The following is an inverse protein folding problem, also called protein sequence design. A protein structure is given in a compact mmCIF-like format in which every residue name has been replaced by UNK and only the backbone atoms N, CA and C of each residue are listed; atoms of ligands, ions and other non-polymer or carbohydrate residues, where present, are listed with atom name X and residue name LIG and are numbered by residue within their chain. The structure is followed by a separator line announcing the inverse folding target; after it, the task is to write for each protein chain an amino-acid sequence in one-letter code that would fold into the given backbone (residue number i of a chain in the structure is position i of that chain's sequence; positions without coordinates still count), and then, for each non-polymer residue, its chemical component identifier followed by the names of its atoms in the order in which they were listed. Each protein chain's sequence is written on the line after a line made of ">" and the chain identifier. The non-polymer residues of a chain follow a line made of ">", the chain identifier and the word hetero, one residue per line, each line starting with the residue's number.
data_IF_083264505085
#
_entry.id   IF_083264505085
#
_cell.length_a   1.000
_cell.length_b   1.000
_cell.length_c   1.000
_cell.angle_alpha   90.00
_cell.angle_beta   90.00
_cell.angle_gamma   90.00
#
_symmetry.space_group_name_H-M   'P 1'
#
loop_
_entity.id
_entity.type
_entity.pdbx_description
1 polymer ?
#
# COMPACT_ATOMS: atom_id res chain seq x y z
N UNK A 1 -3.93 15.01 16.15
CA UNK A 1 -4.61 14.67 14.95
C UNK A 1 -3.76 14.69 13.40
N UNK A 2 -4.42 13.62 12.72
CA UNK A 2 -3.31 13.51 11.51
C UNK A 2 -3.94 13.88 10.58
N UNK A 3 -3.64 15.53 10.15
CA UNK A 3 -4.46 16.48 9.41
C UNK A 3 -4.11 15.59 7.52
N UNK A 4 -5.01 14.50 7.16
CA UNK A 4 -4.67 14.20 5.68
C UNK A 4 -4.73 15.15 5.00
N UNK A 5 -3.66 15.58 4.31
CA UNK A 5 -3.10 16.47 2.95
C UNK A 5 -4.64 16.07 2.18
N UNK A 6 -5.32 16.78 1.60
CA UNK A 6 -6.21 16.86 0.29
C UNK A 6 -5.41 16.10 -1.12
N UNK A 7 -4.94 15.07 -0.75
CA UNK A 7 -4.33 14.90 -2.54
C UNK A 7 -5.70 14.36 -3.28
N UNK A 8 -6.00 15.46 -4.11
CA UNK A 8 -7.20 14.57 -4.94
C UNK A 8 -6.57 13.93 -5.86
N UNK A 9 -6.94 12.56 -6.12
CA UNK A 9 -6.48 11.68 -6.89
C UNK A 9 -7.90 11.94 -7.74
N UNK A 10 -7.78 12.67 -9.20
CA UNK A 10 -8.91 12.52 -9.95
C UNK A 10 -8.99 11.10 -10.89
N UNK A 11 -9.69 9.76 -10.61
CA UNK A 11 -9.45 8.84 -11.12
C UNK A 11 -10.55 8.73 -12.21
N UNK A 12 -10.69 8.12 -12.92
CA UNK A 12 -12.29 7.55 -13.13
C UNK A 12 -13.01 7.46 -12.27
N UNK A 13 -13.60 8.53 -11.77
CA UNK A 13 -14.65 7.72 -10.44
C UNK A 13 -15.37 7.08 -10.29
N UNK A 14 -15.88 6.66 -11.48
CA UNK A 14 -16.71 5.47 -11.58
C UNK A 14 -16.42 4.04 -10.83
N UNK A 15 -14.99 3.81 -11.25
CA UNK A 15 -14.93 2.56 -10.71
C UNK A 15 -14.42 2.12 -9.65
N UNK A 16 -13.64 3.17 -9.05
CA UNK A 16 -13.51 3.36 -7.76
C UNK A 16 -14.00 2.70 -6.55
N UNK A 17 -15.38 3.38 -6.26
CA UNK A 17 -16.62 3.13 -5.38
C UNK A 17 -16.99 1.43 -5.57
N UNK A 18 -16.92 1.01 -6.64
CA UNK A 18 -16.84 -0.49 -6.72
C UNK A 18 -15.93 -1.40 -6.35
N UNK A 19 -14.98 -1.12 -5.90
CA UNK A 19 -13.77 -1.74 -5.51
C UNK A 19 -14.72 -2.42 -4.03
N UNK A 20 -14.84 -1.38 -3.07
CA UNK A 20 -15.23 -1.63 -1.98
C UNK A 20 -16.14 -2.82 -1.85
N UNK A 21 -16.94 -2.62 -2.34
CA UNK A 21 -18.06 -3.53 -2.94
C UNK A 21 -17.80 -4.99 -3.56
N UNK A 22 -17.20 -4.83 -4.17
CA UNK A 22 -16.28 -6.22 -5.04
C UNK A 22 -15.10 -6.88 -3.98
N UNK A 23 -14.11 -6.49 -3.05
CA UNK A 23 -14.20 -6.91 -2.04
C UNK A 23 -14.98 -7.52 -1.05
N UNK A 24 -16.27 -6.88 -0.67
CA UNK A 24 -17.25 -7.32 0.44
C UNK A 24 -17.43 -8.42 -0.59
N UNK A 25 -17.98 -8.53 -1.86
CA UNK A 25 -18.48 -9.51 -2.33
C UNK A 25 -17.54 -10.77 -2.16
N UNK A 26 -16.14 -10.86 -2.50
CA UNK A 26 -15.48 -11.63 -2.20
C UNK A 26 -15.07 -12.05 -0.75
N UNK A 27 -15.11 -10.97 -0.06
CA UNK A 27 -14.85 -11.45 1.38
C UNK A 27 -15.70 -12.17 2.13
N UNK A 28 -16.79 -12.81 1.26
CA UNK A 28 -18.02 -13.78 1.46
C UNK A 28 -18.86 -13.87 2.59
N UNK A 29 -20.30 -14.12 2.37
CA UNK A 29 -21.28 -13.89 3.41
C UNK A 29 -21.00 -14.72 4.77
N UNK A 30 -21.56 -14.58 5.38
CA UNK A 30 -21.83 -15.38 6.87
C UNK A 30 -21.92 -16.52 6.34
N UNK A 31 -21.42 -17.81 7.39
CA UNK A 31 -22.18 -19.15 7.04
C UNK A 31 -23.50 -19.21 7.45
N UNK A 32 -24.62 -19.97 6.60
CA UNK A 32 -25.80 -20.09 7.09
C UNK A 32 -26.44 -20.39 8.54
N UNK A 33 -26.78 -19.86 9.76
CA UNK A 33 -26.98 -20.14 11.12
C UNK A 33 -26.39 -19.15 11.75
N UNK A 34 -25.35 -18.33 11.61
CA UNK A 34 -24.68 -17.39 12.48
C UNK A 34 -25.62 -16.34 12.12
N UNK A 35 -26.11 -15.38 13.63
CA UNK A 35 -26.82 -14.13 13.30
C UNK A 35 -25.44 -13.38 13.72
N UNK A 36 -24.48 -13.18 13.82
CA UNK A 36 -23.46 -12.29 13.86
C UNK A 36 -21.87 -12.56 13.94
N UNK A 37 -21.40 -12.24 13.32
CA UNK A 37 -19.73 -12.54 12.62
C UNK A 37 -18.70 -10.81 13.01
N UNK A 38 -18.24 -11.16 14.51
CA UNK A 38 -17.63 -9.82 14.87
C UNK A 38 -16.61 -9.10 13.95
N UNK A 39 -16.07 -10.41 12.89
CA UNK A 39 -15.71 -10.06 11.83
C UNK A 39 -15.73 -9.30 10.49
N UNK A 40 -17.09 -9.65 10.23
CA UNK A 40 -17.64 -9.22 9.50
C UNK A 40 -18.06 -7.31 9.77
N UNK A 41 -18.73 -7.21 11.22
CA UNK A 41 -18.90 -5.95 11.95
C UNK A 41 -17.30 -5.43 11.47
N UNK A 42 -16.31 -5.86 11.90
CA UNK A 42 -15.17 -5.35 12.23
C UNK A 42 -14.28 -4.77 10.24
N UNK A 43 -15.10 -5.74 9.59
CA UNK A 43 -14.69 -5.07 7.98
C UNK A 43 -15.77 -4.18 7.21
N UNK A 44 -17.41 -4.01 7.71
CA UNK A 44 -17.94 -2.70 7.95
C UNK A 44 -17.60 -1.74 8.63
N UNK A 45 -16.69 -2.01 9.93
CA UNK A 45 -16.16 -0.18 10.69
C UNK A 45 -15.01 0.29 9.40
N UNK A 46 -14.19 -0.74 9.33
CA UNK A 46 -12.69 -0.55 8.83
C UNK A 46 -13.30 0.06 7.61
N UNK A 47 -13.88 -0.48 6.88
CA UNK A 47 -14.19 0.17 4.90
C UNK A 47 -15.91 1.58 5.09
N UNK A 48 -16.27 1.99 6.32
CA UNK A 48 -16.78 3.30 6.19
C UNK A 48 -15.95 4.28 5.95
N UNK A 49 -14.69 4.83 5.99
CA UNK A 49 -13.63 5.25 5.61
C UNK A 49 -12.74 4.52 4.70
N UNK A 50 -13.20 4.46 3.36
CA UNK A 50 -12.10 3.86 2.29
C UNK A 50 -10.78 4.26 1.77
N UNK A 51 -10.38 5.23 2.49
CA UNK A 51 -9.25 6.66 2.33
C UNK A 51 -9.14 6.42 0.71
N UNK A 52 -7.89 6.51 0.28
CA UNK A 52 -7.56 7.57 -0.98
C UNK A 52 -7.58 6.39 -2.04
N UNK A 53 -8.17 5.21 -1.79
CA UNK A 53 -7.47 3.97 -2.92
C UNK A 53 -6.28 4.29 -4.25
N UNK A 54 -5.08 4.90 -3.35
CA UNK A 54 -4.48 5.25 -4.13
C UNK A 54 -3.48 4.12 -5.34
N UNK A 55 -3.61 2.58 -4.41
CA UNK A 55 -3.45 1.29 -5.17
C UNK A 55 -4.34 0.84 -5.91
N UNK A 56 -5.52 0.96 -5.84
CA UNK A 56 -6.29 0.46 -6.56
C UNK A 56 -6.48 1.26 -8.04
N UNK A 57 -6.36 2.84 -7.94
CA UNK A 57 -6.52 3.46 -8.49
C UNK A 57 -4.95 2.82 -9.44
N UNK A 58 -4.00 2.84 -9.37
CA UNK A 58 -2.55 2.20 -10.00
C UNK A 58 -3.15 1.15 -11.04
N UNK A 59 -3.48 0.62 -10.61
CA UNK A 59 -3.78 -1.02 -10.70
C UNK A 59 -5.31 -0.92 -12.03
N UNK A 60 -6.03 0.17 -11.88
CA UNK A 60 -7.21 0.12 -13.18
C UNK A 60 -6.22 0.97 -14.11
N UNK A 61 -5.45 2.47 -13.60
CA UNK A 61 -4.98 2.64 -14.66
C UNK A 61 -3.91 2.21 -15.08
N UNK A 62 -3.44 1.03 -14.82
CA UNK A 62 -2.03 0.59 -15.91
C UNK A 62 -2.64 -0.80 -16.47
N UNK A 63 -3.98 -1.53 -15.86
CA UNK A 63 -5.30 -2.18 -16.77
C UNK A 63 -6.00 -1.68 -18.08
N UNK A 64 -5.79 -0.44 -17.35
CA UNK A 64 -6.56 0.21 -18.62
C UNK A 64 -5.43 0.27 -20.16
N UNK A 65 -4.46 0.93 -19.65
CA UNK A 65 -3.21 0.51 -20.77
C UNK A 65 -3.16 -0.21 -21.44
N UNK A 66 -3.11 -1.18 -20.81
CA UNK A 66 -2.87 -2.80 -21.10
C UNK A 66 -3.95 -3.16 -21.89
N UNK A 67 -5.08 -2.35 -21.88
CA UNK A 67 -6.43 -3.06 -22.76
C UNK A 67 -6.76 -4.48 -21.85
N UNK A 68 -6.55 -4.78 -20.95
CA UNK A 68 -7.73 -5.70 -20.23
C UNK A 68 -8.88 -5.26 -19.82
N UNK A 69 -9.94 -6.39 -19.78
CA UNK A 69 -10.84 -6.13 -19.71
C UNK A 69 -11.63 -5.47 -18.41
N UNK A 70 -12.58 -5.45 -17.93
CA UNK A 70 -12.69 -4.28 -17.23
C UNK A 70 -12.98 -5.18 -15.65
N UNK A 71 -13.71 -6.92 -16.05
CA UNK A 71 -13.71 -7.45 -15.24
C UNK A 71 -12.49 -7.74 -14.09
N UNK A 72 -11.44 -8.18 -14.76
CA UNK A 72 -10.04 -8.76 -14.74
C UNK A 72 -9.67 -7.44 -14.29
N UNK A 73 -10.00 -6.51 -15.04
CA UNK A 73 -8.88 -4.90 -14.24
C UNK A 73 -9.22 -4.89 -12.64
N UNK A 74 -10.78 -5.02 -12.46
CA UNK A 74 -11.65 -4.65 -10.87
C UNK A 74 -11.10 -5.69 -10.10
N UNK A 75 -10.64 -7.16 -10.47
CA UNK A 75 -10.30 -8.04 -9.66
C UNK A 75 -9.22 -7.88 -8.94
N UNK A 76 -8.14 -7.46 -9.85
CA UNK A 76 -6.74 -6.87 -9.74
C UNK A 76 -7.06 -5.60 -8.84
N UNK A 77 -7.71 -5.05 -9.07
CA UNK A 77 -7.52 -3.54 -7.77
C UNK A 77 -7.96 -4.41 -7.06
N UNK A 78 -9.14 -4.70 -6.65
CA UNK A 78 -10.07 -5.07 -5.91
C UNK A 78 -8.40 -6.40 -4.56
N UNK A 79 -7.78 -6.85 -5.26
CA UNK A 79 -6.94 -7.76 -4.65
C UNK A 79 -5.77 -6.89 -4.05
N UNK A 80 -4.88 -6.10 -4.60
CA UNK A 80 -4.22 -5.32 -4.14
C UNK A 80 -5.00 -4.13 -3.28
N UNK A 81 -6.12 -3.86 -2.96
CA UNK A 81 -6.61 -2.69 -2.30
C UNK A 81 -6.82 -3.90 -0.56
N UNK A 82 -7.50 -4.76 -0.88
CA UNK A 82 -7.30 -5.89 0.06
C UNK A 82 -6.70 -6.37 0.97
N UNK A 83 -5.11 -6.47 0.03
CA UNK A 83 -4.02 -6.39 0.78
C UNK A 83 -3.44 -5.03 1.69
N UNK A 84 -3.76 -4.05 1.11
CA UNK A 84 -3.53 -2.34 1.82
C UNK A 84 -4.02 -2.34 2.68
N UNK A 85 -5.32 -2.65 2.84
CA UNK A 85 -6.33 -2.73 4.22
C UNK A 85 -6.00 -4.02 5.18
N UNK A 86 -5.63 -5.11 5.02
CA UNK A 86 -5.02 -5.92 5.48
C UNK A 86 -4.10 -5.58 5.82
N UNK A 87 -2.51 -4.90 5.68
CA UNK A 87 -1.59 -3.88 6.33
C UNK A 87 -2.21 -3.14 7.30
N UNK A 88 -2.91 -2.11 6.46
CA UNK A 88 -3.50 -1.37 8.00
C UNK A 88 -3.93 -1.84 8.94
N UNK A 89 -4.72 -2.60 8.97
CA UNK A 89 -5.26 -3.58 10.07
C UNK A 89 -4.13 -4.29 10.76
N UNK A 90 -3.47 -4.86 10.34
CA UNK A 90 -2.10 -5.33 11.00
C UNK A 90 -1.24 -4.33 11.43
N UNK A 91 -0.93 -3.73 10.89
CA UNK A 91 -0.17 -1.81 11.10
C UNK A 91 -0.80 -1.15 12.84
N UNK A 92 -2.25 -1.08 12.93
CA UNK A 92 -2.91 -0.65 14.08
C UNK A 92 -2.64 -1.64 15.38
N UNK A 93 -2.83 -3.01 15.03
CA UNK A 93 -2.60 -4.03 15.80
C UNK A 93 -1.13 -3.98 16.49
N UNK A 94 -0.06 -4.04 15.40
CA UNK A 94 1.45 -4.00 16.23
C UNK A 94 1.63 -2.50 17.22
N UNK A 95 1.44 -1.33 16.46
CA UNK A 95 1.35 -0.09 17.13
C UNK A 95 0.29 0.08 18.09
N UNK A 96 -0.20 -0.98 18.28
CA UNK A 96 -1.50 -0.49 19.55
C UNK A 96 -1.76 0.83 19.29
N UNK A 97 -2.23 1.07 17.95
CA UNK A 97 -2.96 2.60 17.49
C UNK A 97 -4.67 2.32 17.73
N UNK A 98 -4.83 3.52 18.58
CA UNK A 98 -6.43 3.57 18.94
C UNK A 98 -7.43 4.56 18.46
N UNK A 99 -6.52 5.20 16.96
CA UNK A 99 -7.21 5.89 16.18
C UNK A 99 -6.70 5.94 14.65
N UNK A 100 -7.70 5.87 13.88
CA UNK A 100 -7.32 5.80 12.48
C UNK A 100 -8.26 6.26 11.62
N UNK A 101 -7.69 7.86 11.15
CA UNK A 101 -8.47 9.01 10.12
C UNK A 101 -9.79 9.25 10.85
N UNK A 102 -9.42 9.48 12.09
CA UNK A 102 -10.58 10.30 13.33
C UNK A 102 -11.45 9.31 13.98
N UNK A 103 -11.49 8.15 13.67
CA UNK A 103 -12.18 6.87 14.23
C UNK A 103 -11.35 5.96 15.18
N UNK A 104 -11.94 5.00 15.60
CA UNK A 104 -11.75 4.13 16.63
C UNK A 104 -10.98 2.78 15.97
N UNK A 105 -9.86 2.24 15.83
CA UNK A 105 -9.09 0.86 14.91
C UNK A 105 -9.89 0.37 15.17
N UNK A 106 -9.68 -0.92 14.38
CA UNK A 106 -10.70 -2.39 14.65
C UNK A 106 -9.93 -3.01 15.81
N UNK A 107 -8.43 -2.80 16.10
CA UNK A 107 -8.25 -3.39 17.43
C UNK A 107 -8.40 -2.69 18.55
N UNK A 108 -9.25 -1.46 18.48
CA UNK A 108 -9.54 -0.75 19.62
C UNK A 108 -11.03 -0.76 19.85
N UNK A 109 -11.50 -1.72 18.90
CA UNK A 109 -13.36 -1.24 19.33
C UNK A 109 -13.37 -3.02 19.83
N UNK A 110 -13.04 -3.84 18.28
CA UNK A 110 -13.21 -5.03 18.54
C UNK A 110 -12.43 -6.20 19.25
N UNK A 111 -10.94 -5.99 19.44
CA UNK A 111 -10.11 -6.13 19.87
C UNK A 111 -8.96 -7.06 19.64
N UNK A 112 -7.63 -7.43 19.62
CA UNK A 112 -6.78 -7.61 18.93
C UNK A 112 -7.41 -9.79 18.35
N UNK A 113 -8.08 -9.71 19.24
CA UNK A 113 -7.88 -11.58 18.33
C UNK A 113 -9.11 -11.40 16.89
N UNK A 114 -9.59 -10.29 16.76
CA UNK A 114 -10.59 -9.64 15.81
C UNK A 114 -10.14 -9.08 14.42
N UNK A 115 -9.12 -8.31 15.10
CA UNK A 115 -8.57 -7.69 14.12
C UNK A 115 -7.37 -8.23 13.25
N UNK A 116 -6.53 -9.32 14.40
CA UNK A 116 -5.73 -10.29 13.59
C UNK A 116 -6.71 -11.24 12.48
N UNK A 117 -7.70 -11.87 13.06
CA UNK A 117 -8.96 -12.16 12.06
C UNK A 117 -9.33 -11.79 10.93
N UNK A 118 -9.39 -10.40 11.21
CA UNK A 118 -9.55 -9.71 10.15
C UNK A 118 -8.41 -9.62 9.35
N UNK A 119 -6.99 -9.22 9.28
CA UNK A 119 -6.23 -9.46 8.41
C UNK A 119 -5.85 -10.36 7.75
N UNK A 120 -6.59 -11.64 8.42
CA UNK A 120 -5.94 -13.18 7.61
C UNK A 120 -7.26 -12.79 6.92
N UNK A 121 -8.07 -12.42 6.80
CA UNK A 121 -9.12 -12.72 6.28
C UNK A 121 -9.37 -11.85 4.72
N UNK A 122 -8.78 -10.59 5.24
CA UNK A 122 -8.66 -9.74 3.83
C UNK A 122 -7.65 -10.14 2.90
N UNK A 123 -6.52 -11.03 3.48
CA UNK A 123 -5.01 -11.38 2.83
C UNK A 123 -5.73 -12.66 2.19
N UNK A 124 -6.49 -13.45 2.65
CA UNK A 124 -6.98 -14.72 1.56
C UNK A 124 -7.80 -14.02 0.56
N UNK A 125 -8.89 -12.77 0.90
CA UNK A 125 -10.10 -12.04 0.06
C UNK A 125 -9.19 -11.68 -0.88
N UNK A 126 -7.99 -11.20 -0.92
CA UNK A 126 -7.23 -10.79 -2.02
C UNK A 126 -6.59 -12.10 -3.24
N UNK A 127 -6.38 -13.73 -2.51
CA UNK A 127 -6.56 -15.00 -3.57
C UNK A 127 -7.79 -14.70 -4.14
N UNK A 128 -8.80 -14.91 -3.54
CA UNK A 128 -10.00 -15.09 -4.00
C UNK A 128 -10.29 -14.06 -5.16
N UNK A 129 -9.85 -12.49 -5.19
CA UNK A 129 -9.72 -11.66 -6.18
C UNK A 129 -9.03 -12.30 -7.43
N UNK A 130 -7.90 -12.77 -7.15
CA UNK A 130 -7.20 -13.28 -8.52
C UNK A 130 -7.83 -14.22 -9.21
N UNK A 131 -8.40 -15.16 -8.09
CA UNK A 131 -9.15 -16.33 -8.47
C UNK A 131 -10.30 -16.28 -9.32
N UNK A 132 -10.84 -15.02 -9.55
CA UNK A 132 -12.26 -14.83 -10.21
C UNK A 132 -12.20 -14.49 -11.61
N UNK A 133 -10.46 -13.36 -11.76
CA UNK A 133 -9.92 -12.96 -13.08
C UNK A 133 -10.53 -14.40 -14.64
N UNK A 134 -11.14 -13.98 -15.36
CA UNK A 134 -11.33 -15.06 -16.68
C UNK A 134 -10.22 -15.66 -16.95
N UNK A 135 -8.73 -14.88 -16.93
CA UNK A 135 -7.61 -15.99 -18.02
C UNK A 135 -6.94 -15.98 -17.41
N UNK A 136 -7.00 -17.63 -17.06
CA UNK A 136 -6.26 -18.76 -16.21
C UNK A 136 -4.96 -19.15 -16.76
N UNK A 137 -4.05 -18.56 -17.51
CA UNK A 137 -3.37 -18.45 -18.13
C UNK A 137 -2.07 -18.34 -17.52
N UNK A 138 -2.05 -16.56 -16.87
CA UNK A 138 -0.61 -16.64 -15.92
C UNK A 138 -1.25 -16.65 -14.04
N UNK A 139 -2.24 -17.50 -13.99
CA UNK A 139 -2.89 -17.55 -13.03
C UNK A 139 -1.95 -18.23 -11.97
N UNK A 140 -0.96 -18.76 -12.05
CA UNK A 140 0.08 -19.32 -10.96
C UNK A 140 0.92 -18.31 -10.96
N UNK A 141 1.41 -17.28 -12.25
CA UNK A 141 2.75 -16.33 -12.24
C UNK A 141 2.30 -15.00 -11.15
N UNK A 142 0.06 -14.88 -10.89
CA UNK A 142 -0.47 -13.83 -10.61
C UNK A 142 -0.74 -14.32 -8.60
N UNK A 143 0.00 -15.28 -8.76
CA UNK A 143 -0.67 -16.15 -7.56
C UNK A 143 0.76 -15.71 -6.96
N UNK A 144 2.12 -16.40 -7.59
CA UNK A 144 3.90 -16.37 -7.16
C UNK A 144 3.83 -14.70 -6.69
N UNK A 145 3.77 -13.92 -8.05
CA UNK A 145 3.91 -12.61 -7.59
C UNK A 145 3.03 -12.03 -6.53
N UNK A 146 1.74 -12.26 -6.12
CA UNK A 146 1.29 -11.85 -4.84
C UNK A 146 1.59 -12.25 -3.73
N UNK A 147 2.02 -13.61 -3.24
CA UNK A 147 2.86 -14.21 -2.34
C UNK A 147 4.51 -13.38 -2.24
N UNK A 148 5.15 -13.17 -3.40
CA UNK A 148 6.60 -12.17 -3.21
C UNK A 148 6.16 -10.95 -2.34
N UNK A 149 4.56 -10.17 -2.92
CA UNK A 149 4.52 -9.09 -2.40
C UNK A 149 4.27 -8.57 -0.79
N UNK A 150 3.15 -10.17 -0.80
CA UNK A 150 2.79 -10.20 0.76
C UNK A 150 3.95 -10.32 1.65
N UNK A 151 4.86 -11.64 1.20
CA UNK A 151 5.94 -11.87 2.04
C UNK A 151 7.30 -10.68 2.16
N UNK A 152 7.54 -10.08 1.62
CA UNK A 152 8.21 -8.71 1.11
C UNK A 152 7.31 -7.32 2.28
N UNK A 153 6.50 -7.60 2.19
CA UNK A 153 5.27 -6.24 3.27
C UNK A 153 5.71 -7.20 4.64
N UNK A 154 5.07 -8.27 4.75
CA UNK A 154 5.81 -8.86 6.13
C UNK A 154 6.54 -8.66 6.53
N UNK A 155 8.20 -8.62 5.76
CA UNK A 155 9.58 -8.93 6.25
C UNK A 155 9.66 -6.98 6.23
N UNK A 156 9.32 -6.02 5.88
CA UNK A 156 9.57 -4.55 5.80
C UNK A 156 8.73 -4.36 7.56
N UNK A 157 7.62 -4.82 7.37
CA UNK A 157 6.37 -4.54 8.90
C UNK A 157 7.55 -4.85 9.64
N UNK A 158 8.01 -6.71 10.05
CA UNK A 158 8.64 -6.69 11.28
C UNK A 158 9.93 -6.12 11.27
N UNK A 159 10.53 -5.54 10.35
CA UNK A 159 11.98 -4.43 10.85
C UNK A 159 11.66 -3.76 11.15
N UNK A 160 10.57 -2.70 10.98
CA UNK A 160 9.70 -1.77 11.23
C UNK A 160 10.01 -2.03 12.66
N UNK A 161 9.47 -2.58 13.23
CA UNK A 161 9.26 -3.03 14.50
C UNK A 161 10.24 -3.69 15.71
N UNK A 162 11.49 -3.57 14.90
CA UNK A 162 12.35 -3.88 15.26
C UNK A 162 14.01 -2.66 15.38
N UNK A 163 13.74 -2.01 16.49
CA UNK A 163 14.73 -1.01 16.82
C UNK A 163 15.80 -1.36 16.54
N UNK A 164 16.47 -2.42 16.67
CA UNK A 164 17.82 -2.87 16.12
C UNK A 164 18.24 -3.06 14.38
N UNK A 165 17.18 -2.84 13.86
CA UNK A 165 17.10 -3.12 12.63
C UNK A 165 17.14 -1.64 12.08
N UNK A 166 16.83 -0.61 12.83
CA UNK A 166 16.44 1.00 12.49
C UNK A 166 17.72 1.70 12.52
N UNK A 167 19.28 1.33 13.09
CA UNK A 167 20.04 2.03 13.14
C UNK A 167 20.76 3.34 12.35
N UNK A 168 21.08 2.30 11.52
CA UNK A 168 21.74 2.76 10.19
C UNK A 168 20.64 3.83 8.81
N UNK A 169 21.11 4.71 8.75
CA UNK A 169 20.36 5.26 7.53
C UNK A 169 20.39 4.41 6.67
N UNK A 170 20.53 3.23 5.78
CA UNK A 170 20.42 2.89 5.09
C UNK A 170 19.69 1.87 5.50
N UNK A 171 19.04 1.34 6.22
CA UNK A 171 18.49 0.58 7.07
C UNK A 171 17.41 0.68 7.36
N UNK A 172 16.91 2.00 7.73
CA UNK A 172 15.53 2.71 7.63
C UNK A 172 15.26 2.84 6.46
N UNK A 173 16.21 3.44 5.22
CA UNK A 173 15.86 3.21 4.06
C UNK A 173 15.28 1.99 3.20
N UNK A 174 15.94 1.05 3.38
CA UNK A 174 15.63 -0.44 3.53
C UNK A 174 13.77 -0.74 3.80
N UNK A 175 14.00 -0.87 5.23
CA UNK A 175 12.82 -0.81 5.77
C UNK A 175 11.34 -0.13 5.51
N UNK A 176 11.52 1.30 4.77
CA UNK A 176 10.44 1.96 4.41
C UNK A 176 10.18 1.52 3.35
N UNK A 177 11.47 1.10 2.28
CA UNK A 177 11.02 0.61 1.04
C UNK A 177 10.12 -0.75 0.85
N UNK A 178 10.50 -1.52 2.06
CA UNK A 178 9.88 -2.82 2.03
C UNK A 178 8.66 -3.19 2.76
N UNK A 179 8.11 -1.80 3.46
CA UNK A 179 6.97 -1.81 4.37
C UNK A 179 5.94 -1.50 3.28
N UNK A 180 6.51 0.02 2.42
CA UNK A 180 5.23 0.34 1.94
C UNK A 180 5.18 -0.37 0.53
N UNK A 181 6.63 -0.30 -0.40
CA UNK A 181 6.83 -0.55 -1.59
C UNK A 181 6.49 -1.83 -2.53
N UNK A 182 6.21 -2.78 -1.81
CA UNK A 182 5.67 -4.10 -2.61
C UNK A 182 4.49 -3.97 -2.77
N UNK A 183 3.59 -3.38 -2.61
CA UNK A 183 2.18 -3.70 -2.66
C UNK A 183 1.96 -2.23 -3.47
N UNK A 184 2.79 -1.09 -3.57
CA UNK A 184 2.80 0.20 -4.52
C UNK A 184 3.27 -1.04 -6.10
N UNK A 185 4.24 -1.58 -6.21
CA UNK A 185 4.65 -2.28 -7.27
C UNK A 185 4.06 -3.90 -7.66
N UNK A 186 2.98 -4.18 -6.45
CA UNK A 186 2.19 -5.16 -7.14
C UNK A 186 0.71 -4.30 -7.85
N UNK A 187 0.65 -2.88 -7.71
CA UNK A 187 -0.29 -2.43 -8.36
C UNK A 187 0.25 -2.41 -9.82
N UNK A 188 1.13 -2.86 -10.50
CA UNK A 188 1.47 -2.76 -11.50
C UNK A 188 2.21 -3.49 -12.36
N UNK A 189 2.29 -4.92 -11.52
CA UNK A 189 3.25 -5.98 -11.68
C UNK A 189 1.92 -6.75 -12.09
N UNK A 190 0.71 -6.85 -11.35
CA UNK A 190 -0.28 -7.76 -11.40
C UNK A 190 -0.59 -7.28 -13.10
N UNK A 191 -1.44 -6.25 -13.58
CA UNK A 191 -1.54 -5.65 -14.76
C UNK A 191 -0.68 -6.35 -15.87
N UNK A 192 0.60 -6.29 -15.78
CA UNK A 192 1.73 -6.72 -16.42
C UNK A 192 1.86 -8.22 -16.66
N UNK A 193 1.70 -8.64 -15.45
CA UNK A 193 1.39 -10.11 -15.85
C UNK A 193 0.45 -10.86 -16.26
N UNK A 194 -1.06 -9.98 -16.10
CA UNK A 194 -1.94 -10.63 -16.72
C UNK A 194 -2.35 -10.23 -18.14
N UNK A 195 -1.59 -9.15 -18.79
CA UNK A 195 -1.23 -8.71 -20.16
C UNK A 195 0.03 -9.55 -20.44
N UNK A 196 0.80 -10.38 -19.86
CA UNK A 196 1.88 -11.10 -20.43
C UNK A 196 2.99 -10.54 -20.66
N UNK A 197 3.38 -9.38 -20.19
CA UNK A 197 4.77 -8.68 -19.89
C UNK A 197 5.43 -9.12 -18.55
N UNK A 198 5.80 -10.12 -18.54
CA UNK A 198 6.62 -10.96 -17.45
C UNK A 198 8.16 -9.95 -17.15
N UNK A 199 8.85 -10.01 -18.35
CA UNK A 199 9.96 -8.71 -18.93
C UNK A 199 10.16 -7.75 -17.77
N UNK A 200 8.46 -6.74 -17.53
CA UNK A 200 8.66 -5.70 -17.12
C UNK A 200 8.17 -5.90 -15.68
N UNK A 201 8.44 -6.64 -14.83
CA UNK A 201 8.04 -7.46 -13.35
C UNK A 201 8.90 -6.38 -12.68
N UNK A 202 10.31 -6.93 -13.37
CA UNK A 202 11.56 -6.51 -12.03
C UNK A 202 11.37 -4.78 -11.95
N UNK A 203 10.94 -3.72 -12.85
CA UNK A 203 11.31 -2.59 -13.27
C UNK A 203 9.80 -2.46 -12.33
N UNK A 204 8.67 -2.76 -12.56
CA UNK A 204 7.61 -2.51 -11.79
C UNK A 204 7.58 -2.63 -10.17
N UNK A 205 8.19 -3.65 -9.65
CA UNK A 205 8.72 -3.77 -8.37
C UNK A 205 9.81 -2.83 -7.52
N UNK A 206 10.52 -2.33 -8.67
CA UNK A 206 11.72 -1.46 -8.17
C UNK A 206 11.15 -0.36 -8.47
N UNK A 207 9.92 0.21 -9.07
CA UNK A 207 9.46 1.35 -8.96
C UNK A 207 8.40 1.36 -7.91
N UNK A 208 7.77 0.33 -7.10
CA UNK A 208 7.38 0.21 -6.05
C UNK A 208 8.13 0.61 -4.77
N UNK A 209 9.65 -0.05 -4.66
CA UNK A 209 10.36 -0.03 -3.91
C UNK A 209 10.51 1.72 -3.30
N UNK A 210 11.21 2.69 -4.69
CA UNK A 210 11.22 3.66 -4.72
C UNK A 210 10.23 4.32 -4.47
N UNK A 211 9.25 4.24 -5.15
CA UNK A 211 7.91 4.98 -4.46
C UNK A 211 7.29 4.45 -2.91
N UNK A 212 7.38 3.49 -2.97
CA UNK A 212 7.66 2.90 -0.95
C UNK A 212 8.32 4.20 -0.42
N UNK A 213 9.70 4.33 -0.30
CA UNK A 213 10.71 4.90 0.12
C UNK A 213 10.81 6.63 -0.01
N UNK A 214 9.76 6.85 -1.16
CA UNK A 214 9.82 8.50 -1.41
C UNK A 214 8.67 8.78 -0.32
N UNK A 215 7.36 8.34 -0.32
CA UNK A 215 6.27 8.26 0.11
C UNK A 215 6.46 8.08 1.54
N UNK A 216 6.90 7.29 2.31
CA UNK A 216 7.47 7.47 3.33
C UNK A 216 8.48 7.99 4.02
N UNK A 217 9.44 8.84 3.41
CA UNK A 217 10.15 9.72 3.99
C UNK A 217 9.53 10.47 3.89
N UNK A 218 8.74 11.16 2.96
CA UNK A 218 7.68 12.64 3.25
C UNK A 218 6.51 12.05 4.35
N UNK A 219 6.11 10.85 4.86
CA UNK A 219 5.36 11.22 5.64
C UNK A 219 6.53 11.37 7.37
N UNK A 220 7.60 10.67 7.48
CA UNK A 220 8.34 11.14 8.49
C UNK A 220 8.99 12.33 8.31
N UNK A 221 8.68 13.01 7.23
CA UNK A 221 8.88 14.91 7.16
C UNK A 221 8.35 15.42 7.87
N UNK A 222 6.64 14.82 7.85
CA UNK A 222 5.56 15.73 7.76
C UNK A 222 5.20 15.63 9.42
N UNK A 223 5.02 14.18 9.82
CA UNK A 223 4.77 13.39 11.10
C UNK A 223 5.98 13.80 12.60
N UNK A 224 7.05 14.07 12.20
CA UNK A 224 8.27 14.25 12.94
C UNK A 224 8.08 14.72 14.25
N UNK A 225 7.50 15.86 14.68
CA UNK A 225 6.62 16.37 15.79
C UNK A 225 6.40 15.94 16.77
N UNK A 226 5.40 14.67 16.38
CA UNK A 226 4.73 13.30 16.58
C UNK A 226 5.33 12.32 17.05
N UNK A 227 5.94 12.06 15.91
CA UNK A 227 7.67 10.85 16.42
C UNK A 227 8.13 10.77 17.12
N UNK A 228 8.88 11.97 17.49
CA UNK A 228 9.84 12.35 18.70
C UNK A 228 9.26 12.11 20.08
N UNK A 229 7.56 11.73 20.20
CA UNK A 229 7.65 11.72 21.18
C UNK A 229 7.05 10.76 21.68
N UNK A 230 6.95 9.52 20.58
CA UNK A 230 6.44 7.92 20.16
C UNK A 230 7.85 7.32 20.49
N UNK A 231 7.80 6.24 21.02
CA UNK A 231 8.70 5.32 21.39
C UNK A 231 8.49 4.22 20.40
N UNK A 232 9.45 4.09 19.15
CA UNK A 232 9.20 2.83 18.10
C UNK A 232 9.21 3.21 16.91
N UNK A 233 9.45 2.54 15.66
CA UNK A 233 9.15 2.98 14.52
C UNK A 233 10.33 3.26 13.68
N UNK A 234 10.57 3.35 12.57
CA UNK A 234 11.98 3.70 11.59
C UNK A 234 11.72 4.96 11.52
N UNK A 235 11.97 6.15 11.24
CA UNK A 235 12.28 7.20 11.06
C UNK A 235 13.25 8.01 10.08
N UNK A 236 13.68 8.24 8.95
CA UNK A 236 14.82 8.65 8.47
C UNK A 236 15.33 9.78 8.97
N UNK A 237 14.17 10.53 9.37
CA UNK A 237 14.97 11.79 9.87
C UNK A 237 15.41 11.83 10.89
N UNK A 238 15.32 11.12 11.94
CA UNK A 238 15.74 10.73 13.44
C UNK A 238 16.71 9.75 12.72
N UNK A 239 17.10 9.02 11.69
CA UNK A 239 18.46 8.66 11.61
C UNK A 239 19.39 9.41 11.15
N UNK A 240 18.92 10.21 10.07
CA UNK A 240 20.28 11.27 9.45
C UNK A 240 20.24 12.43 10.98
N UNK A 241 19.40 12.49 12.05
CA UNK A 241 20.17 13.26 13.22
C UNK A 241 20.94 13.03 14.08
N UNK A 242 21.73 11.24 13.90
CA UNK A 242 22.32 10.59 14.64
C UNK A 242 24.02 11.20 14.19
N UNK A 243 23.82 12.31 12.79
CA UNK A 243 25.19 12.23 12.32
C UNK A 243 25.56 13.63 12.20
N UNK A 244 24.08 14.59 11.69
CA UNK A 244 23.81 15.40 11.26
C UNK A 244 23.00 16.44 12.03
N UNK A 245 23.00 17.96 11.68
CA UNK A 245 22.00 18.64 12.64
C UNK A 245 20.45 19.00 12.19
N UNK A 246 19.89 19.39 12.63
CA UNK A 246 18.64 19.18 12.36
C UNK A 246 18.08 19.44 10.95
N UNK A 247 18.66 20.58 10.16
CA UNK A 247 18.39 21.27 9.15
C UNK A 247 19.06 20.30 8.10
N UNK A 248 20.54 20.34 8.38
CA UNK A 248 20.71 19.24 7.74
C UNK A 248 20.04 17.77 7.58
N UNK A 249 19.64 17.40 8.51
CA UNK A 249 18.83 16.02 8.74
C UNK A 249 18.04 15.97 7.49
N UNK A 250 16.53 17.40 7.76
CA UNK A 250 15.66 17.39 6.88
C UNK A 250 15.93 17.62 5.45
N UNK A 251 16.82 18.25 5.43
CA UNK A 251 17.43 18.48 3.77
C UNK A 251 17.95 17.03 3.22
N UNK A 252 18.72 16.25 3.67
CA UNK A 252 18.78 15.03 3.60
C UNK A 252 17.57 14.18 3.32
N UNK A 253 17.17 13.96 4.11
CA UNK A 253 15.96 13.23 3.86
C UNK A 253 14.92 13.51 2.78
N UNK A 254 14.32 14.70 3.06
CA UNK A 254 13.78 15.68 1.72
C UNK A 254 14.96 15.11 -0.15
N UNK A 255 16.07 15.50 -0.32
CA UNK A 255 16.55 14.58 -0.97
C UNK A 255 16.87 13.13 -1.26
N UNK A 256 16.84 12.18 -0.43
CA UNK A 256 16.33 11.18 -0.29
C UNK A 256 14.71 10.80 -0.70
N UNK A 257 13.63 11.47 -0.58
CA UNK A 257 12.39 11.26 -0.77
C UNK A 257 11.88 11.77 -2.27
N UNK A 258 12.88 12.90 -2.97
CA UNK A 258 12.81 13.19 -4.32
C UNK A 258 13.63 12.55 -5.66
N UNK A 259 14.32 12.07 -5.06
CA UNK A 259 15.53 10.99 -5.82
C UNK A 259 15.18 10.24 -5.79
N UNK A 260 14.10 9.69 -4.97
CA UNK A 260 13.13 7.73 -5.14
C UNK A 260 12.23 8.32 -5.91
N UNK A 261 11.83 9.59 -5.78
CA UNK A 261 10.43 9.42 -6.23
C UNK A 261 10.58 9.93 -7.89
N UNK A 262 11.29 10.54 -8.61
CA UNK A 262 12.30 11.12 -9.82
C UNK A 262 12.81 9.70 -10.39
N UNK A 263 13.23 8.95 -10.09
CA UNK A 263 13.80 7.54 -10.66
C UNK A 263 12.67 6.82 -10.99
N UNK A 264 11.39 6.95 -9.94
CA UNK A 264 10.37 6.03 -9.59
C UNK A 264 9.45 6.35 -10.86
N UNK A 265 9.10 7.89 -11.04
CA UNK A 265 8.57 8.17 -12.31
C UNK A 265 9.23 8.10 -13.79
N UNK A 266 10.33 8.19 -13.39
CA UNK A 266 11.13 8.13 -15.15
C UNK A 266 11.19 6.61 -15.42
N UNK A 267 11.45 5.30 -14.11
CA UNK A 267 11.23 4.05 -14.55
C UNK A 267 9.62 3.94 -15.11
N UNK A 268 8.88 4.51 -14.65
CA UNK A 268 7.11 3.79 -14.49
C UNK A 268 7.11 4.25 -15.88
N UNK A 269 7.41 5.70 -16.60
CA UNK A 269 7.55 5.99 -18.05
C UNK A 269 7.77 5.33 -19.35
N UNK A 270 8.90 4.33 -18.69
CA UNK A 270 9.72 3.07 -19.51
C UNK A 270 8.48 2.35 -19.81
N UNK A 271 7.83 1.68 -18.84
CA UNK A 271 6.27 0.76 -18.40
C UNK A 271 6.05 0.62 -19.75
N UNK A 272 5.54 -0.65 -20.50
CA UNK A 272 5.04 -0.90 -21.69
C UNK A 272 3.60 -0.31 -21.58
N UNK A 273 3.16 -0.13 -22.48
CA UNK A 273 1.86 0.61 -23.07
C UNK A 273 1.52 1.81 -22.24
N UNK A 274 2.64 2.54 -21.53
CA UNK A 274 1.97 3.19 -20.74
C UNK A 274 1.50 2.83 -19.43
N UNK A 275 1.86 1.92 -18.87
CA UNK A 275 1.15 1.31 -17.61
C UNK A 275 1.77 1.62 -16.30
N UNK A 276 2.54 2.52 -16.46
CA UNK A 276 3.04 3.20 -14.97
C UNK A 276 2.42 4.88 -15.46
N UNK A 277 1.56 5.05 -15.74
CA UNK A 277 0.59 6.45 -15.79
C UNK A 277 0.15 6.84 -14.70
N UNK A 278 -0.28 5.78 -13.72
CA UNK A 278 -1.15 5.87 -12.70
C UNK A 278 -0.13 6.59 -11.76
N UNK A 279 1.16 6.17 -11.94
CA UNK A 279 2.40 6.26 -10.50
C UNK A 279 3.05 7.43 -10.79
N UNK A 280 3.04 7.83 -12.16
CA UNK A 280 3.55 9.28 -12.76
C UNK A 280 2.41 10.21 -12.30
N UNK A 281 1.81 10.06 -12.92
CA UNK A 281 0.60 10.95 -11.78
C UNK A 281 0.41 10.97 -10.74
N UNK A 282 0.55 10.43 -9.51
CA UNK A 282 0.51 10.27 -8.33
C UNK A 282 1.46 10.79 -8.22
N UNK A 283 2.83 10.81 -8.61
CA UNK A 283 4.25 12.10 -8.31
C UNK A 283 3.87 12.91 -8.42
N UNK A 284 3.86 13.04 -9.71
CA UNK A 284 3.39 14.89 -9.68
C UNK A 284 2.30 15.32 -8.88
N UNK A 285 0.98 15.10 -8.55
CA UNK A 285 0.61 15.29 -7.25
C UNK A 285 1.59 15.75 -6.55
N UNK A 286 2.03 14.62 -5.73
CA UNK A 286 3.23 14.78 -4.28
C UNK A 286 3.98 15.90 -4.73
N UNK A 287 4.26 16.42 -5.55
CA UNK A 287 5.75 17.01 -5.64
C UNK A 287 4.47 18.31 -5.66
N UNK A 288 3.21 18.61 -7.21
CA UNK A 288 2.69 20.21 -7.02
C UNK A 288 2.39 20.40 -5.53
N UNK A 289 1.64 19.48 -4.95
CA UNK A 289 1.65 19.78 -3.07
C UNK A 289 2.38 20.08 -2.16
N UNK A 290 3.90 20.53 -2.56
CA UNK A 290 4.57 20.68 -1.69
C UNK A 290 5.55 22.36 -2.53
N UNK A 291 5.12 22.35 -3.52
CA UNK A 291 5.55 23.84 -4.17
C UNK A 291 4.31 24.90 -4.01
#
# INVERSE_FOLDING_TARGET
>A
MKTESSLVVSPDSNLLPGIVCLIRNHFGELPPGRECDPICDAFEHHFQTPGKQMRASISLDASRALRLDSHTAQCLAACVEALHNASLVLDDFQDSALERRGRPTVCALYGRDVALGLTLRLTTTAFVSLSRIKQTKHLGSLTEELHKAVADTILGQTWDQDDSKNEAVEDVKRTASMKSGPLFGLSVSLPLLAAGHKEALENARRIGKLFGLGYQTLDDLKDRAVDRLQTGGANIVNAFESNLDFVEAEMAAQQVADSALEEASGLAAELPEESGVGIVRLIDQIIKLRT
#
